data_IF_091683432427
#
_entry.id   IF_091683432427
#
_cell.length_a   1.000
_cell.length_b   1.000
_cell.length_c   1.000
_cell.angle_alpha   90.00
_cell.angle_beta   90.00
_cell.angle_gamma   90.00
#
_symmetry.space_group_name_H-M   'P 1'
#
loop_
_entity.id
_entity.type
_entity.pdbx_description
1 polymer ?
#
# COMPACT_ATOMS: atom_id res chain seq x y z
N UNK A 1 -14.79 -1.99 12.99
CA UNK A 1 -15.65 -1.60 13.98
C UNK A 1 -15.74 -1.98 15.53
N UNK A 2 -14.90 -2.86 15.50
CA UNK A 2 -15.09 -3.38 17.18
C UNK A 2 -13.74 -2.26 17.76
N UNK A 3 -13.11 -1.91 17.63
CA UNK A 3 -12.06 -0.92 18.43
C UNK A 3 -12.96 0.12 18.37
N UNK A 4 -13.87 0.75 17.70
CA UNK A 4 -14.44 2.17 17.74
C UNK A 4 -15.75 2.57 18.16
N UNK A 5 -16.20 0.67 18.79
CA UNK A 5 -17.36 0.52 19.35
C UNK A 5 -16.94 0.06 20.99
N UNK A 6 -15.85 -0.10 21.56
CA UNK A 6 -15.62 -1.37 22.58
C UNK A 6 -15.36 -0.03 23.82
N UNK A 7 -15.91 -0.28 24.71
CA UNK A 7 -16.18 0.62 25.77
C UNK A 7 -15.26 -0.07 27.19
N UNK A 8 -14.34 -1.17 26.66
CA UNK A 8 -13.23 -1.24 27.45
C UNK A 8 -12.30 -0.91 27.11
N UNK A 9 -11.59 -0.44 28.39
CA UNK A 9 -10.09 0.11 27.70
C UNK A 9 -9.03 -1.02 27.53
N UNK A 10 -9.14 -1.84 28.10
CA UNK A 10 -7.83 -3.14 28.01
C UNK A 10 -8.26 -3.73 26.24
N UNK A 11 -9.05 -3.73 26.26
CA UNK A 11 -9.79 -4.49 25.22
C UNK A 11 -9.36 -3.37 23.95
N UNK A 12 -9.76 -2.03 24.38
CA UNK A 12 -8.98 -1.58 23.35
C UNK A 12 -7.88 -1.32 23.09
N UNK A 13 -7.40 -0.77 24.05
CA UNK A 13 -6.07 -0.59 23.49
C UNK A 13 -5.12 -1.99 22.95
N UNK A 14 -5.78 -3.18 23.12
CA UNK A 14 -5.08 -4.03 22.71
C UNK A 14 -5.60 -4.87 21.01
N UNK A 15 -6.90 -4.11 20.53
CA UNK A 15 -7.26 -3.78 19.52
C UNK A 15 -6.33 -2.86 18.35
N UNK A 16 -6.14 -1.56 19.26
CA UNK A 16 -5.01 -0.59 18.74
C UNK A 16 -4.11 -0.87 18.60
N UNK A 17 -3.65 -1.90 19.50
CA UNK A 17 -2.30 -2.45 19.06
C UNK A 17 -1.81 -3.34 18.03
N UNK A 18 -3.19 -4.26 17.34
CA UNK A 18 -3.45 -5.22 16.50
C UNK A 18 -3.50 -4.63 15.24
N UNK A 19 -4.16 -3.45 15.59
CA UNK A 19 -4.32 -2.35 14.52
C UNK A 19 -2.85 -1.96 13.71
N UNK A 20 -2.24 -1.21 14.63
CA UNK A 20 -1.10 -0.46 14.08
C UNK A 20 0.09 -1.95 13.37
N UNK A 21 -0.02 -2.95 14.46
CA UNK A 21 0.79 -3.77 13.69
C UNK A 21 0.48 -4.25 12.09
N UNK A 22 -1.25 -4.34 12.21
CA UNK A 22 -1.36 -4.57 10.62
C UNK A 22 -1.14 -3.40 9.61
N UNK A 23 -1.49 -1.99 9.90
CA UNK A 23 -1.03 -0.97 9.46
C UNK A 23 0.67 -0.91 9.23
N UNK A 24 1.50 -1.69 9.95
CA UNK A 24 3.04 -0.96 10.16
C UNK A 24 3.19 -2.21 8.98
N UNK A 25 2.54 -3.60 9.05
CA UNK A 25 3.13 -4.58 7.81
C UNK A 25 2.88 -4.14 6.17
N UNK A 26 1.35 -3.41 6.28
CA UNK A 26 0.75 -2.62 4.82
C UNK A 26 2.00 -2.14 4.61
N UNK A 27 2.26 -0.98 5.34
CA UNK A 27 3.38 0.07 5.00
C UNK A 27 4.65 -0.69 4.23
N UNK A 28 5.04 -1.25 5.15
CA UNK A 28 6.43 -2.54 5.05
C UNK A 28 6.24 -3.15 3.33
N UNK A 29 5.13 -3.74 3.13
CA UNK A 29 4.90 -3.93 1.94
C UNK A 29 4.57 -3.24 0.83
N UNK A 30 4.05 -1.42 0.79
CA UNK A 30 3.72 -0.53 0.03
C UNK A 30 5.18 -0.71 -0.42
N UNK A 31 6.24 -0.28 0.86
CA UNK A 31 7.07 0.38 0.55
C UNK A 31 8.20 -0.88 -0.27
N UNK A 32 8.00 -1.95 -0.47
CA UNK A 32 9.13 -3.35 -0.64
C UNK A 32 8.25 -3.01 -2.00
N UNK A 33 7.12 -2.90 -2.45
CA UNK A 33 6.54 -3.58 -4.04
C UNK A 33 7.37 -1.85 -4.85
N UNK A 34 7.38 -0.84 -3.68
CA UNK A 34 7.43 0.47 -4.71
C UNK A 34 8.87 0.48 -5.03
N UNK A 35 9.29 -0.18 -4.20
CA UNK A 35 11.01 -0.24 -4.13
C UNK A 35 11.34 -1.16 -5.22
N UNK A 36 10.72 -2.63 -5.51
CA UNK A 36 10.54 -3.10 -6.63
C UNK A 36 10.48 -2.96 -8.11
N UNK A 37 9.33 -1.86 -7.83
CA UNK A 37 9.19 -1.43 -9.16
C UNK A 37 10.07 -0.52 -9.90
N UNK A 38 10.81 0.30 -8.58
CA UNK A 38 12.03 1.11 -8.98
C UNK A 38 12.90 0.26 -9.52
N UNK A 39 13.59 -0.62 -8.85
CA UNK A 39 14.63 -1.38 -9.60
C UNK A 39 14.47 -2.14 -10.73
N UNK A 40 13.46 -2.58 -11.05
CA UNK A 40 12.94 -3.07 -12.58
C UNK A 40 12.44 -2.15 -13.61
N UNK A 41 12.91 -0.93 -13.47
CA UNK A 41 12.50 0.29 -14.43
C UNK A 41 10.95 -0.19 -14.71
N UNK A 42 9.88 -0.31 -13.77
CA UNK A 42 8.77 -0.45 -14.67
C UNK A 42 7.65 0.32 -14.44
N UNK A 43 8.16 1.70 -14.80
CA UNK A 43 7.68 3.18 -14.77
C UNK A 43 8.12 3.98 -15.88
N UNK A 44 6.79 3.48 -16.87
CA UNK A 44 6.76 4.59 -17.69
C UNK A 44 6.56 6.02 -17.84
N UNK A 45 7.21 6.62 -17.71
CA UNK A 45 7.41 7.93 -17.29
C UNK A 45 6.75 8.98 -18.56
N UNK A 46 5.07 8.41 -19.57
CA UNK A 46 4.72 9.55 -20.19
C UNK A 46 3.89 10.05 -19.12
N UNK A 47 2.87 10.56 -19.64
CA UNK A 47 1.58 11.18 -19.02
C UNK A 47 0.84 10.59 -18.03
N UNK A 48 0.79 9.20 -18.20
CA UNK A 48 0.34 8.33 -17.19
C UNK A 48 1.40 7.39 -16.58
N UNK A 49 1.49 6.81 -15.39
CA UNK A 49 2.36 6.08 -15.05
C UNK A 49 1.89 4.75 -15.20
N UNK A 50 2.53 3.41 -15.83
CA UNK A 50 1.60 2.18 -15.90
C UNK A 50 2.83 0.91 -15.59
N UNK A 51 2.22 0.33 -14.40
CA UNK A 51 2.96 -0.33 -13.92
C UNK A 51 2.25 -1.85 -14.18
N UNK A 52 2.90 -2.72 -14.91
CA UNK A 52 2.70 -3.94 -15.43
C UNK A 52 2.97 -5.38 -14.02
N UNK A 53 1.91 -6.08 -13.02
CA UNK A 53 1.76 -6.68 -11.69
C UNK A 53 1.38 -7.91 -12.05
N UNK A 54 0.80 -8.25 -13.14
CA UNK A 54 0.10 -9.34 -13.80
C UNK A 54 0.66 -10.60 -12.61
N UNK A 55 1.28 -11.17 -12.88
CA UNK A 55 2.73 -12.11 -12.52
C UNK A 55 3.70 -11.80 -11.29
N UNK A 56 3.16 -10.99 -10.28
CA UNK A 56 4.07 -10.87 -9.55
C UNK A 56 3.97 -11.47 -8.07
N UNK A 57 2.91 -12.04 -7.70
CA UNK A 57 2.33 -12.84 -6.92
C UNK A 57 1.93 -11.79 -5.87
N UNK A 58 2.12 -10.59 -5.99
CA UNK A 58 1.31 -9.60 -5.14
C UNK A 58 -0.21 -9.65 -4.65
N UNK A 59 -0.53 -8.85 -3.43
CA UNK A 59 -1.63 -8.91 -3.14
C UNK A 59 -2.18 -7.55 -3.88
N UNK A 60 -3.35 -7.67 -4.58
CA UNK A 60 -3.83 -6.73 -5.04
C UNK A 60 -4.51 -5.21 -4.50
N UNK A 61 -5.14 -5.76 -3.33
CA UNK A 61 -5.58 -4.82 -2.56
C UNK A 61 -4.64 -3.79 -2.06
N UNK A 62 -2.87 -4.04 -2.14
CA UNK A 62 -2.30 -3.36 -1.92
C UNK A 62 -1.79 -2.18 -2.66
N UNK A 63 -2.00 -2.57 -4.13
CA UNK A 63 -1.61 -2.01 -5.06
C UNK A 63 -2.31 -0.29 -5.66
N UNK A 64 -4.04 -0.31 -5.05
CA UNK A 64 -4.06 1.24 -4.83
C UNK A 64 -3.46 2.09 -3.55
N UNK A 65 -2.82 1.21 -2.58
CA UNK A 65 -2.12 2.12 -2.12
C UNK A 65 -0.39 2.89 -2.70
N UNK A 66 0.32 1.47 -3.63
CA UNK A 66 1.49 1.86 -4.20
C UNK A 66 1.20 2.72 -5.25
N UNK A 67 -0.33 2.58 -5.96
CA UNK A 67 -0.73 3.10 -7.28
C UNK A 67 -0.45 5.29 -6.34
N UNK A 68 -0.97 5.34 -5.38
CA UNK A 68 -1.33 7.20 -4.80
C UNK A 68 0.03 6.84 -4.60
N UNK A 69 0.88 6.19 -4.28
CA UNK A 69 2.75 6.78 -3.73
C UNK A 69 3.21 7.33 -4.87
N UNK A 70 3.16 6.13 -5.91
CA UNK A 70 3.91 6.34 -6.90
C UNK A 70 3.33 7.96 -7.71
N UNK A 71 1.99 7.93 -7.84
CA UNK A 71 1.26 9.47 -8.40
C UNK A 71 1.70 10.48 -7.88
N UNK A 72 1.86 10.55 -6.42
CA UNK A 72 2.15 11.50 -5.47
C UNK A 72 3.84 11.88 -5.70
N UNK A 73 4.45 10.83 -5.31
CA UNK A 73 6.28 11.02 -6.08
C UNK A 73 6.80 11.45 -7.05
N UNK A 74 5.85 11.15 -8.16
CA UNK A 74 6.13 11.66 -9.70
C UNK A 74 4.80 12.79 -10.31
N UNK A 75 4.02 13.39 -9.69
CA UNK A 75 2.81 14.09 -9.91
C UNK A 75 2.13 13.72 -11.33
N UNK A 76 2.01 12.40 -11.38
CA UNK A 76 1.34 11.86 -12.53
C UNK A 76 0.23 10.54 -11.73
N UNK A 77 -0.72 10.70 -12.89
CA UNK A 77 -1.83 9.53 -12.61
C UNK A 77 -1.08 8.13 -12.86
N UNK A 78 -0.89 7.51 -11.69
CA UNK A 78 -0.44 5.90 -12.02
C UNK A 78 -1.52 4.63 -12.09
N UNK A 79 -1.36 3.73 -13.44
CA UNK A 79 -2.31 2.75 -13.41
C UNK A 79 -1.51 1.18 -13.20
N UNK A 80 -2.36 0.66 -12.44
CA UNK A 80 -1.70 -1.25 -12.06
C UNK A 80 -2.45 -1.72 -13.57
N UNK A 81 -1.86 -2.87 -14.22
CA UNK A 81 -1.96 -3.44 -15.77
C UNK A 81 -1.79 -5.17 -14.86
#
# INVERSE_FOLDING_TARGET
MKLLTCSDEVISNQLALEIIDINNERKRLTNSIFEYIQSHNMINKDKIIVVNMTDSGYNKNIFGLVANKIAQEYGRPCLFG
#
